data_IF_338060724800
#
_entry.id   IF_338060724800
#
_cell.length_a   1.000
_cell.length_b   1.000
_cell.length_c   1.000
_cell.angle_alpha   90.00
_cell.angle_beta   90.00
_cell.angle_gamma   90.00
#
_symmetry.space_group_name_H-M   'P 1'
#
loop_
_entity.id
_entity.type
_entity.pdbx_description
1 polymer ?
#
# COMPACT_ATOMS: atom_id res chain seq x y z
N UNK A 1 -6.03 -15.88 34.23
CA UNK A 1 -5.22 -15.84 32.79
C UNK A 1 -6.30 -16.30 32.13
N UNK A 2 -6.60 -15.70 31.07
CA UNK A 2 -7.63 -15.75 29.93
C UNK A 2 -6.97 -16.00 28.49
N UNK A 3 -6.80 -17.33 28.09
CA UNK A 3 -6.65 -17.97 27.47
C UNK A 3 -7.06 -17.57 25.59
N UNK A 4 -5.68 -17.46 24.70
CA UNK A 4 -6.43 -17.19 23.54
C UNK A 4 -6.61 -15.62 22.57
N UNK A 5 -5.99 -15.14 22.70
CA UNK A 5 -5.62 -14.19 21.88
C UNK A 5 -5.95 -14.55 20.30
N UNK A 6 -6.04 -14.58 19.51
CA UNK A 6 -6.20 -15.00 18.04
C UNK A 6 -4.69 -14.54 17.79
N UNK A 7 -4.17 -15.87 17.53
CA UNK A 7 -2.67 -15.66 17.10
C UNK A 7 -2.65 -14.80 15.70
N UNK A 8 -1.06 -13.91 15.38
CA UNK A 8 -1.39 -13.30 14.26
C UNK A 8 -1.37 -14.40 13.20
N UNK A 9 -2.35 -13.98 12.38
CA UNK A 9 -2.68 -14.89 10.99
C UNK A 9 -2.24 -14.17 10.29
N UNK A 10 -0.50 -14.18 9.79
CA UNK A 10 0.62 -13.78 8.83
C UNK A 10 -0.70 -14.21 7.38
N UNK A 11 -0.99 -13.32 6.86
CA UNK A 11 -1.53 -13.42 5.77
C UNK A 11 -0.51 -13.50 4.46
N UNK A 12 -0.55 -14.68 4.40
CA UNK A 12 -0.40 -15.36 3.12
C UNK A 12 -0.28 -15.01 2.02
N UNK A 13 0.92 -14.11 0.96
CA UNK A 13 0.87 -13.23 -0.36
C UNK A 13 0.47 -14.57 -1.11
N UNK A 14 -0.13 -14.09 -1.90
CA UNK A 14 -0.75 -15.42 -2.70
C UNK A 14 -0.78 -15.19 -4.18
N UNK A 15 -0.38 -15.30 -4.92
CA UNK A 15 -0.31 -15.63 -6.45
C UNK A 15 1.03 -14.57 -6.87
N UNK A 16 1.09 -14.83 -8.02
CA UNK A 16 2.90 -14.39 -8.55
C UNK A 16 1.96 -13.02 -8.68
N UNK A 17 3.75 -12.41 -8.80
CA UNK A 17 3.31 -10.19 -8.62
C UNK A 17 3.08 -10.49 -10.26
N UNK A 18 2.60 -9.11 -10.91
CA UNK A 18 2.17 -8.91 -11.98
C UNK A 18 3.28 -8.91 -12.47
N UNK A 19 3.64 -9.34 -13.89
CA UNK A 19 4.97 -8.99 -14.54
C UNK A 19 5.36 -7.54 -14.84
N UNK A 20 6.58 -7.10 -14.39
CA UNK A 20 7.16 -6.00 -14.68
C UNK A 20 6.91 -5.42 -15.96
N UNK A 21 6.10 -4.07 -16.31
CA UNK A 21 6.14 -3.18 -17.41
C UNK A 21 7.29 -3.05 -17.90
N UNK A 22 7.65 -2.81 -19.24
CA UNK A 22 9.07 -2.80 -19.83
C UNK A 22 9.18 -1.72 -19.76
N UNK A 23 10.50 -1.09 -19.18
CA UNK A 23 10.28 0.44 -18.70
C UNK A 23 10.62 1.12 -19.93
N UNK A 24 9.64 2.07 -20.22
CA UNK A 24 10.31 2.92 -20.93
C UNK A 24 11.14 4.05 -20.79
N UNK A 25 11.97 4.28 -21.34
CA UNK A 25 13.16 4.58 -21.02
C UNK A 25 13.07 6.13 -21.03
N UNK A 26 12.29 7.07 -21.76
CA UNK A 26 12.03 8.71 -21.38
C UNK A 26 10.93 8.68 -20.27
N UNK A 27 10.31 7.76 -20.02
CA UNK A 27 9.11 7.82 -18.64
C UNK A 27 10.06 7.87 -17.18
N UNK A 28 9.79 8.69 -16.97
CA UNK A 28 9.83 9.14 -14.85
C UNK A 28 8.52 8.60 -14.54
N UNK A 29 8.59 7.43 -13.53
CA UNK A 29 8.20 6.84 -12.86
C UNK A 29 7.48 7.87 -11.26
N UNK A 30 6.26 7.45 -11.26
CA UNK A 30 5.76 8.63 -10.10
C UNK A 30 6.67 8.47 -8.82
N UNK A 31 7.04 7.28 -8.33
CA UNK A 31 8.10 7.00 -7.49
C UNK A 31 9.60 7.68 -7.93
N UNK A 32 10.11 8.01 -8.87
CA UNK A 32 11.33 8.79 -9.26
C UNK A 32 10.81 10.24 -9.12
N UNK A 33 9.58 10.74 -9.22
CA UNK A 33 9.20 11.72 -9.24
C UNK A 33 9.63 12.74 -7.50
N UNK A 34 8.72 11.41 -6.62
CA UNK A 34 8.62 11.54 -5.26
C UNK A 34 9.54 11.68 -4.49
N UNK A 35 10.78 10.69 -4.80
CA UNK A 35 12.35 10.71 -4.57
C UNK A 35 12.88 12.48 -4.68
N UNK A 36 12.49 12.52 -5.94
CA UNK A 36 13.18 13.99 -6.23
C UNK A 36 13.21 14.98 -4.93
N UNK A 37 13.78 14.99 -4.09
CA UNK A 37 14.02 16.09 -3.27
C UNK A 37 13.94 17.91 -3.74
N UNK A 38 12.30 17.86 -3.82
CA UNK A 38 11.87 19.37 -3.47
C UNK A 38 12.87 20.67 -3.13
N UNK A 39 13.38 21.67 -4.00
CA UNK A 39 14.22 22.56 -3.35
C UNK A 39 13.33 23.56 -2.87
N UNK A 40 12.34 23.90 -2.24
CA UNK A 40 11.73 23.84 -1.42
C UNK A 40 10.69 23.42 -0.59
N UNK A 41 10.85 22.94 0.64
CA UNK A 41 9.96 22.22 1.43
C UNK A 41 8.46 22.30 2.00
N UNK A 42 8.33 23.73 1.14
CA UNK A 42 6.82 24.24 1.82
C UNK A 42 5.68 23.37 1.05
N UNK A 43 5.50 22.73 0.23
CA UNK A 43 4.87 22.49 -0.54
C UNK A 43 5.01 20.37 -0.14
N UNK A 44 3.47 20.01 -0.04
CA UNK A 44 3.04 18.42 0.04
C UNK A 44 4.34 18.03 -1.50
N UNK A 45 4.84 16.89 -0.87
CA UNK A 45 6.20 16.17 -1.62
C UNK A 45 5.43 15.61 -2.13
N UNK A 46 4.23 15.00 -1.84
CA UNK A 46 3.88 13.77 -2.78
C UNK A 46 2.12 13.98 -3.07
N UNK A 47 1.71 14.43 -3.76
CA UNK A 47 0.53 13.98 -4.44
C UNK A 47 0.10 12.51 -5.09
N UNK A 48 -0.72 12.25 -4.34
CA UNK A 48 -1.26 11.05 -4.52
C UNK A 48 -2.47 11.09 -5.60
N UNK A 49 -2.77 11.23 -6.95
CA UNK A 49 -3.82 11.72 -8.07
C UNK A 49 -4.30 10.09 -8.35
N UNK A 50 -5.78 9.86 -8.69
CA UNK A 50 -6.33 8.70 -9.46
C UNK A 50 -5.47 8.67 -11.15
N UNK A 51 -5.74 7.70 -11.54
CA UNK A 51 -4.62 6.79 -12.72
C UNK A 51 -3.19 7.22 -13.21
N UNK A 52 -2.62 7.70 -11.61
CA UNK A 52 -0.57 7.34 -11.50
C UNK A 52 -0.47 6.06 -12.13
N UNK A 53 0.25 5.61 -13.00
CA UNK A 53 0.85 4.62 -13.37
C UNK A 53 1.89 3.91 -13.19
N UNK A 54 2.24 2.63 -12.53
CA UNK A 54 3.74 2.27 -11.75
C UNK A 54 3.78 1.10 -12.93
N UNK A 55 5.12 1.13 -12.96
CA UNK A 55 5.18 0.34 -14.33
C UNK A 55 6.46 -0.77 -13.56
N UNK A 56 6.38 -0.92 -11.80
CA UNK A 56 6.66 -2.04 -11.20
C UNK A 56 5.63 -2.29 -9.70
N UNK A 57 6.15 -3.36 -9.23
CA UNK A 57 5.99 -3.18 -7.08
C UNK A 57 6.31 -1.40 -6.75
N UNK A 58 6.86 -0.84 -7.04
CA UNK A 58 7.35 0.75 -6.50
C UNK A 58 5.99 1.72 -6.26
N UNK A 59 4.82 1.01 -6.22
CA UNK A 59 3.69 1.95 -5.84
C UNK A 59 3.53 1.59 -4.60
N UNK A 60 4.33 0.17 -3.82
CA UNK A 60 3.93 0.48 -1.97
C UNK A 60 5.15 1.60 -2.10
N UNK A 61 6.24 1.61 -2.23
CA UNK A 61 7.32 2.01 -2.07
C UNK A 61 6.58 3.76 -2.42
N UNK A 62 6.46 4.52 -3.20
CA UNK A 62 5.51 5.14 -3.67
C UNK A 62 4.31 6.02 -2.58
N UNK A 63 3.35 4.63 -2.22
CA UNK A 63 2.80 5.14 -0.92
C UNK A 63 3.09 4.97 0.14
N UNK A 64 4.18 4.58 0.58
CA UNK A 64 5.06 4.66 1.95
C UNK A 64 5.83 5.46 2.26
N UNK A 65 5.89 6.50 0.94
CA UNK A 65 6.30 7.50 1.07
C UNK A 65 6.10 9.11 1.43
N UNK A 66 4.04 8.78 0.36
CA UNK A 66 2.96 9.55 0.76
C UNK A 66 2.49 9.56 2.65
N UNK A 67 2.50 8.09 3.02
CA UNK A 67 1.99 7.80 4.18
C UNK A 67 2.94 8.10 5.52
N UNK A 68 4.27 8.42 4.85
CA UNK A 68 5.08 8.48 5.66
C UNK A 68 5.02 10.26 5.98
N UNK A 69 4.85 10.90 5.40
CA UNK A 69 4.83 12.64 4.95
C UNK A 69 3.53 13.17 5.76
N UNK A 70 2.25 12.12 5.52
CA UNK A 70 1.08 12.71 6.12
C UNK A 70 1.21 11.68 7.40
N UNK A 71 2.22 10.85 7.87
CA UNK A 71 2.13 10.61 9.62
C UNK A 71 1.12 9.66 9.70
N UNK A 72 0.69 8.45 8.45
CA UNK A 72 0.51 6.91 8.99
C UNK A 72 0.87 6.01 8.83
N UNK A 73 0.53 5.19 8.98
CA UNK A 73 1.58 3.48 8.85
C UNK A 73 0.66 2.66 7.75
N UNK A 74 1.03 2.31 6.51
CA UNK A 74 0.48 1.58 5.56
C UNK A 74 0.49 -0.52 5.54
N UNK A 75 -0.53 -0.78 4.81
CA UNK A 75 -0.19 -2.33 4.80
C UNK A 75 -1.15 -2.96 3.46
N UNK A 76 -0.31 -4.09 3.40
CA UNK A 76 -1.63 -4.93 2.02
C UNK A 76 -2.54 -4.82 2.83
N UNK A 77 -3.75 -4.54 1.42
CA UNK A 77 -4.94 -4.92 1.92
C UNK A 77 -5.54 -6.59 0.78
N UNK A 78 -6.76 -6.44 0.20
CA UNK A 78 -7.11 -7.57 -0.51
C UNK A 78 -6.35 -7.79 -1.68
N UNK A 79 -5.92 -8.88 -2.02
CA UNK A 79 -5.93 -9.03 -3.61
C UNK A 79 -6.69 -10.18 -4.53
N UNK A 80 -6.54 -9.81 -5.85
CA UNK A 80 -7.22 -10.47 -6.77
C UNK A 80 -6.66 -10.98 -7.54
N UNK A 81 -6.55 -12.89 -7.95
CA UNK A 81 -5.57 -13.01 -8.97
C UNK A 81 -6.58 -12.96 -10.45
N UNK A 82 -5.94 -13.17 -11.51
CA UNK A 82 -6.15 -14.07 -12.75
C UNK A 82 -6.59 -15.22 -13.02
N UNK A 83 -6.94 -15.89 -14.11
CA UNK A 83 -6.90 -16.91 -14.03
C UNK A 83 -5.52 -17.98 -14.33
N UNK A 84 -4.55 -17.13 -14.48
CA UNK A 84 -3.20 -17.87 -14.26
C UNK A 84 -3.02 -17.11 -13.31
N UNK A 85 -3.48 -17.10 -12.45
CA UNK A 85 -2.47 -17.23 -10.52
C UNK A 85 -1.99 -15.67 -10.36
N UNK A 86 -1.88 -14.78 -11.47
CA UNK A 86 -0.76 -13.73 -11.42
C UNK A 86 -2.18 -12.80 -10.79
N UNK A 87 -0.86 -11.73 -10.04
CA UNK A 87 -2.37 -10.50 -9.20
C UNK A 87 -2.88 -9.94 -10.16
N UNK A 88 -4.21 -9.14 -10.47
CA UNK A 88 -4.35 -8.36 -11.17
C UNK A 88 -5.20 -7.29 -10.77
N UNK A 89 -5.02 -7.22 -8.92
CA UNK A 89 -5.65 -6.29 -8.05
C UNK A 89 -4.75 -6.27 -6.97
N UNK A 90 -4.35 -5.20 -6.36
CA UNK A 90 -3.43 -5.45 -4.83
C UNK A 90 -4.18 -3.73 -4.31
N UNK A 91 -5.07 -3.76 -3.34
CA UNK A 91 -5.17 -3.26 -2.31
C UNK A 91 -3.78 -2.54 -1.37
N UNK A 92 -3.45 -1.27 -0.97
CA UNK A 92 -2.84 -0.95 0.01
C UNK A 92 -3.80 0.24 1.03
N UNK A 93 -3.82 -0.48 2.30
CA UNK A 93 -5.07 -0.25 2.90
C UNK A 93 -4.17 0.73 4.44
N UNK A 94 -4.34 1.83 4.66
CA UNK A 94 -4.28 2.49 6.41
C UNK A 94 -4.25 0.89 7.15
N UNK A 95 -2.40 1.11 8.30
CA UNK A 95 -2.09 -0.01 9.43
C UNK A 95 -3.79 0.20 10.06
N UNK A 96 -4.37 1.55 10.43
CA UNK A 96 -5.54 0.89 10.94
C UNK A 96 -6.97 0.26 10.82
N UNK A 97 -6.93 0.49 9.30
CA UNK A 97 -8.12 -0.62 8.83
C UNK A 97 -8.79 -1.44 9.42
N UNK A 98 -9.69 -1.95 9.46
CA UNK A 98 -10.39 -3.08 9.87
C UNK A 98 -10.61 -2.94 11.17
N UNK A 99 -11.16 -3.95 11.77
CA UNK A 99 -11.63 -4.44 13.32
C UNK A 99 -10.55 -4.96 14.24
N UNK A 100 -10.55 -4.92 15.18
CA UNK A 100 -9.94 -6.14 16.36
C UNK A 100 -10.62 -6.98 16.05
N UNK A 101 -10.24 -8.40 16.05
CA UNK A 101 -10.96 -9.66 16.16
C UNK A 101 -11.46 -10.19 17.90
N UNK A 102 -10.79 -9.01 18.95
CA UNK A 102 -11.26 -9.26 19.95
C UNK A 102 -10.93 -7.66 20.44
N UNK A 103 -12.09 -7.02 20.95
CA UNK A 103 -12.54 -5.75 22.17
C UNK A 103 -10.76 -5.72 22.58
N UNK A 104 -9.93 -5.01 21.94
CA UNK A 104 -8.90 -4.59 23.52
C UNK A 104 -8.10 -2.89 22.91
N UNK A 105 -7.76 -2.85 23.74
CA UNK A 105 -7.02 -0.72 23.95
C UNK A 105 -5.66 -1.02 23.41
N UNK A 106 -5.09 -2.23 23.07
CA UNK A 106 -3.73 -2.31 22.29
C UNK A 106 -3.72 -2.34 20.73
N UNK A 107 -4.87 -2.84 20.16
CA UNK A 107 -4.83 -2.93 18.44
C UNK A 107 -5.41 -1.04 18.03
N UNK A 108 -4.24 -0.59 16.80
CA UNK A 108 -4.67 0.46 16.29
C UNK A 108 -5.72 0.83 15.32
N UNK A 109 -6.52 -0.80 15.27
CA UNK A 109 -7.41 -1.10 14.05
C UNK A 109 -8.84 0.09 14.38
N UNK A 110 -9.38 1.06 13.75
CA UNK A 110 -10.44 1.39 14.24
C UNK A 110 -11.69 1.75 12.63
N UNK A 111 -11.51 0.62 12.20
CA UNK A 111 -12.00 0.97 10.68
C UNK A 111 -11.81 1.99 9.87
N UNK A 112 -10.51 2.28 9.68
CA UNK A 112 -10.27 3.65 8.99
C UNK A 112 -10.16 3.03 7.40
N UNK A 113 -10.93 3.19 6.41
CA UNK A 113 -11.87 3.41 5.19
C UNK A 113 -10.87 3.72 3.89
N UNK A 114 -9.59 4.13 4.43
CA UNK A 114 -8.21 4.73 3.69
C UNK A 114 -7.70 3.54 2.84
N UNK A 115 -7.58 3.47 1.78
CA UNK A 115 -6.98 2.73 0.97
C UNK A 115 -6.82 3.53 -0.40
N UNK A 116 -5.67 2.34 -1.46
CA UNK A 116 -5.89 2.77 -2.64
C UNK A 116 -6.10 1.65 -3.19
N UNK A 117 -6.49 1.20 -4.61
CA UNK A 117 -6.51 0.50 -5.16
C UNK A 117 -5.46 0.26 -6.16
N UNK A 118 -4.70 -0.57 -6.71
CA UNK A 118 -3.59 -1.01 -8.09
C UNK A 118 -4.84 -2.00 -8.78
N UNK A 119 -4.53 -1.95 -10.17
CA UNK A 119 -5.15 -2.73 -10.73
C UNK A 119 -4.26 -2.98 -12.16
#
# INVERSE_FOLDING_TARGET
MNPRAPGWNKRQRIGAATPSKTPCPNRVSAFKKAVRFPENPTENVITTVLGITFDSGEAYDFYNLYSWEKGFGIRYGKSRLNVERTKCMQEIVCGCSGKAGVENSRSCHCECPALIRLL
#
